data_IF_520801680717
#
_entry.id   IF_520801680717
#
_cell.length_a   1.000
_cell.length_b   1.000
_cell.length_c   1.000
_cell.angle_alpha   90.00
_cell.angle_beta   90.00
_cell.angle_gamma   90.00
#
_symmetry.space_group_name_H-M   'P 1'
#
loop_
_entity.id
_entity.type
_entity.pdbx_description
1 polymer ?
#
# COMPACT_ATOMS: atom_id res chain seq x y z
N UNK A 1 -3.43 28.13 -16.30
CA UNK A 1 -2.96 28.81 -15.16
C UNK A 1 -3.72 28.27 -13.56
N UNK A 2 -5.05 28.07 -13.74
CA UNK A 2 -5.40 27.50 -12.32
C UNK A 2 -4.96 26.16 -12.15
N UNK A 3 -5.22 25.42 -13.38
CA UNK A 3 -5.30 23.98 -13.72
C UNK A 3 -3.55 23.83 -13.31
N UNK A 4 -2.73 24.39 -13.73
CA UNK A 4 -1.32 24.32 -13.73
C UNK A 4 -0.81 23.89 -12.36
N UNK A 5 -1.47 25.46 -11.69
CA UNK A 5 -1.19 25.72 -10.07
C UNK A 5 -1.92 24.11 -9.01
N UNK A 6 -3.13 23.91 -9.29
CA UNK A 6 -3.21 22.63 -9.18
C UNK A 6 -2.64 21.69 -8.98
N UNK A 7 -1.85 21.55 -10.68
CA UNK A 7 -0.87 19.76 -10.73
C UNK A 7 0.03 20.08 -10.16
N UNK A 8 0.28 21.26 -10.01
CA UNK A 8 2.20 21.42 -9.10
C UNK A 8 2.13 21.41 -7.84
N UNK A 9 0.96 21.62 -7.00
CA UNK A 9 0.13 21.60 -5.52
C UNK A 9 -0.03 19.52 -5.84
N UNK A 10 -0.64 19.48 -6.40
CA UNK A 10 -0.67 18.07 -5.77
C UNK A 10 0.27 17.22 -6.27
N UNK A 11 0.84 17.29 -7.10
CA UNK A 11 2.10 16.47 -7.58
C UNK A 11 3.35 16.85 -6.48
N UNK A 12 3.18 17.93 -5.79
CA UNK A 12 3.97 18.13 -4.64
C UNK A 12 3.86 17.46 -3.39
N UNK A 13 2.44 17.46 -3.26
CA UNK A 13 1.65 16.51 -2.40
C UNK A 13 2.28 15.04 -2.59
N UNK A 14 2.05 14.68 -3.81
CA UNK A 14 2.97 13.13 -4.22
C UNK A 14 3.59 12.69 -3.95
N UNK A 15 5.14 13.82 -4.20
CA UNK A 15 5.86 13.78 -3.70
C UNK A 15 6.34 13.71 -2.50
N UNK A 16 5.38 14.71 -1.90
CA UNK A 16 5.76 14.31 -0.03
C UNK A 16 5.35 13.70 0.59
N UNK A 17 4.37 13.41 0.23
CA UNK A 17 3.74 11.90 0.85
C UNK A 17 4.37 10.21 0.79
N UNK A 18 4.83 10.47 -0.62
CA UNK A 18 5.13 8.96 -0.98
C UNK A 18 6.24 8.67 -0.67
N UNK A 19 7.55 9.70 -0.95
CA UNK A 19 9.16 9.90 -1.16
C UNK A 19 9.64 10.44 0.38
N UNK A 20 8.88 10.86 1.24
CA UNK A 20 9.67 11.58 2.37
C UNK A 20 8.82 11.47 3.40
N UNK A 21 7.33 11.49 3.48
CA UNK A 21 6.12 11.32 5.07
C UNK A 21 6.31 9.84 5.16
N UNK A 22 5.85 9.18 4.65
CA UNK A 22 5.77 7.58 4.49
C UNK A 22 6.77 6.56 4.89
N UNK A 23 8.26 6.83 4.13
CA UNK A 23 9.32 6.21 4.21
C UNK A 23 10.22 6.98 5.53
N UNK A 24 10.07 7.91 5.87
CA UNK A 24 10.18 8.49 6.77
C UNK A 24 9.43 7.62 8.04
N UNK A 25 8.62 7.56 7.97
CA UNK A 25 7.78 6.85 9.37
C UNK A 25 8.17 5.29 9.44
N UNK A 26 8.39 4.99 8.26
CA UNK A 26 8.73 3.57 8.16
C UNK A 26 10.48 2.92 8.28
N UNK A 27 11.09 4.03 8.34
CA UNK A 27 12.46 4.36 8.43
C UNK A 27 12.33 3.92 9.88
N UNK A 28 11.83 4.96 10.86
CA UNK A 28 11.90 5.33 12.08
C UNK A 28 11.35 3.76 12.83
N UNK A 29 10.63 3.52 12.24
CA UNK A 29 9.52 2.29 13.11
C UNK A 29 10.56 1.08 12.98
N UNK A 30 11.33 1.13 11.83
CA UNK A 30 12.82 -0.03 11.95
C UNK A 30 13.58 -0.22 12.73
N UNK A 31 14.46 1.21 12.79
CA UNK A 31 15.56 1.71 13.73
C UNK A 31 14.77 1.90 15.25
N UNK A 32 13.47 1.75 15.56
CA UNK A 32 13.18 1.80 16.89
C UNK A 32 13.15 0.14 17.28
N UNK A 33 12.84 -0.75 16.44
CA UNK A 33 12.48 -1.82 16.66
C UNK A 33 14.38 -2.82 16.74
N UNK A 34 14.93 -2.20 15.73
CA UNK A 34 16.56 -2.90 15.86
C UNK A 34 17.01 -2.08 17.31
N UNK A 35 16.81 -0.84 17.66
CA UNK A 35 17.29 -0.48 18.67
C UNK A 35 16.59 -0.67 20.10
N UNK A 36 16.08 -0.98 20.07
CA UNK A 36 15.18 -1.51 21.59
C UNK A 36 14.89 -3.05 21.80
N UNK A 37 14.72 -3.63 20.45
CA UNK A 37 14.16 -5.16 20.57
C UNK A 37 15.82 -5.68 20.32
N UNK A 38 17.12 -5.80 20.78
CA UNK A 38 18.37 -6.82 19.84
C UNK A 38 18.07 -8.30 20.02
N UNK A 39 18.88 -8.83 19.06
CA UNK A 39 18.68 -10.14 19.21
C UNK A 39 19.29 -10.32 20.43
N UNK A 40 20.47 -10.27 21.15
CA UNK A 40 20.39 -10.45 22.72
C UNK A 40 19.55 -10.83 23.65
N UNK A 41 18.32 -10.09 23.43
CA UNK A 41 17.39 -10.06 24.49
C UNK A 41 16.27 -10.73 23.96
N UNK A 42 15.58 -10.80 22.16
CA UNK A 42 15.01 -11.00 21.84
C UNK A 42 14.94 -12.07 20.34
N UNK A 43 15.87 -13.23 20.76
CA UNK A 43 16.57 -13.72 20.03
C UNK A 43 15.83 -14.51 18.73
N UNK A 44 14.06 -15.19 18.75
CA UNK A 44 13.28 -15.44 17.84
C UNK A 44 13.09 -14.75 16.99
N UNK A 45 13.18 -13.23 17.07
CA UNK A 45 12.90 -12.25 16.27
C UNK A 45 13.83 -12.19 15.00
N UNK A 46 15.08 -13.08 15.43
CA UNK A 46 16.36 -12.92 14.66
C UNK A 46 17.00 -14.07 14.29
N UNK A 47 16.47 -15.26 14.83
CA UNK A 47 17.59 -16.59 15.14
C UNK A 47 16.99 -17.31 13.69
N UNK A 48 16.16 -16.86 13.08
CA UNK A 48 15.61 -17.91 11.89
C UNK A 48 15.79 -16.76 10.63
N UNK A 49 16.61 -15.82 10.98
CA UNK A 49 17.18 -14.94 9.45
C UNK A 49 17.87 -16.02 8.45
N UNK A 50 18.05 -15.24 7.14
CA UNK A 50 18.62 -15.54 6.30
C UNK A 50 20.01 -15.27 5.80
N UNK A 51 20.54 -14.33 7.12
CA UNK A 51 21.62 -13.59 7.33
C UNK A 51 22.19 -14.26 8.50
N UNK A 52 23.91 -14.05 7.94
CA UNK A 52 24.65 -15.17 9.81
C UNK A 52 24.40 -13.31 10.84
N UNK A 53 24.39 -12.01 9.67
CA UNK A 53 24.27 -11.22 10.83
C UNK A 53 22.89 -10.19 10.75
N UNK A 54 21.69 -10.95 10.54
CA UNK A 54 20.23 -10.02 10.52
C UNK A 54 20.05 -8.97 10.73
N UNK A 55 20.98 -8.12 12.33
CA UNK A 55 20.99 -6.81 12.68
C UNK A 55 21.49 -6.11 11.53
N UNK A 56 23.09 -5.82 11.32
CA UNK A 56 23.55 -4.99 10.83
C UNK A 56 23.07 -5.28 9.09
N UNK A 57 22.41 -6.27 8.67
CA UNK A 57 22.03 -6.23 7.53
C UNK A 57 20.34 -5.70 7.32
N UNK A 58 19.48 -5.32 8.28
CA UNK A 58 18.08 -4.99 8.70
C UNK A 58 18.91 -3.67 8.91
N UNK A 59 19.62 -3.12 9.15
CA UNK A 59 20.32 -2.10 9.75
C UNK A 59 20.44 -1.23 8.09
N UNK A 60 21.56 -1.38 7.23
CA UNK A 60 21.97 -1.85 5.76
C UNK A 60 20.86 -1.50 5.08
N UNK A 61 20.38 -2.08 5.00
CA UNK A 61 18.80 -1.88 4.19
C UNK A 61 17.80 -0.89 4.10
N UNK A 62 17.82 -0.70 5.91
CA UNK A 62 16.94 0.48 6.01
C UNK A 62 17.25 1.73 5.56
N UNK A 63 18.89 1.64 5.71
CA UNK A 63 19.74 3.19 5.02
C UNK A 63 19.17 2.93 3.88
N UNK A 64 19.69 2.42 3.48
CA UNK A 64 19.45 1.99 1.34
C UNK A 64 17.85 2.49 1.13
N UNK A 65 16.86 1.93 1.69
CA UNK A 65 15.41 2.45 1.87
C UNK A 65 15.01 3.97 2.12
N UNK A 66 15.62 4.62 3.15
CA UNK A 66 15.60 6.00 3.65
C UNK A 66 16.43 6.89 2.10
N UNK A 67 17.91 6.02 1.61
CA UNK A 67 18.39 6.84 1.04
C UNK A 67 17.35 6.95 -0.86
N UNK A 68 17.09 5.75 -0.88
CA UNK A 68 16.25 5.45 -2.24
C UNK A 68 15.23 6.59 -2.30
N UNK A 69 14.63 6.60 -1.49
CA UNK A 69 13.79 7.80 -1.44
C UNK A 69 13.87 9.25 -1.41
N UNK A 70 14.64 9.23 -0.32
CA UNK A 70 15.21 10.44 -0.61
C UNK A 70 15.54 11.22 -2.09
N UNK A 71 16.25 10.04 -2.63
CA UNK A 71 16.86 10.89 -4.06
C UNK A 71 15.74 10.47 -4.98
N UNK A 72 14.55 9.59 -4.82
CA UNK A 72 13.47 10.01 -5.66
C UNK A 72 12.73 11.06 -5.14
N UNK A 73 12.45 11.76 -3.95
CA UNK A 73 12.08 13.02 -3.56
C UNK A 73 12.92 13.71 -4.25
N UNK A 74 14.15 14.25 -4.10
CA UNK A 74 15.29 15.06 -4.58
C UNK A 74 15.13 15.12 -6.24
N UNK A 75 14.94 13.83 -7.31
CA UNK A 75 14.18 13.75 -8.35
C UNK A 75 12.77 14.06 -8.94
N UNK A 76 12.19 14.32 -8.16
CA UNK A 76 11.18 14.90 -7.99
C UNK A 76 11.28 16.06 -7.93
N UNK A 77 11.28 16.83 -6.67
CA UNK A 77 11.65 18.52 -6.73
C UNK A 77 12.52 18.93 -7.75
N UNK A 78 13.45 18.47 -8.33
CA UNK A 78 14.49 18.80 -9.16
C UNK A 78 13.15 18.92 -11.01
N UNK A 79 12.54 17.70 -11.24
CA UNK A 79 11.47 17.50 -11.88
C UNK A 79 10.69 19.32 -11.91
N UNK A 80 10.12 18.99 -10.94
CA UNK A 80 8.96 20.15 -10.61
C UNK A 80 9.38 21.95 -10.96
N UNK A 81 11.09 22.04 -10.32
CA UNK A 81 11.56 23.11 -10.31
C UNK A 81 11.95 23.51 -12.08
N UNK A 82 12.33 22.41 -12.86
CA UNK A 82 13.12 22.53 -14.28
C UNK A 82 11.25 22.72 -15.15
N UNK A 83 10.50 22.03 -14.65
CA UNK A 83 9.33 22.55 -15.48
C UNK A 83 9.18 24.28 -15.11
N UNK A 84 8.84 24.08 -13.58
CA UNK A 84 8.74 25.73 -13.43
C UNK A 84 9.17 26.50 -13.86
N UNK A 85 10.30 26.32 -14.44
CA UNK A 85 11.51 27.45 -14.73
C UNK A 85 11.51 27.38 -16.61
N UNK A 86 11.00 26.55 -16.86
CA UNK A 86 10.71 26.16 -18.63
C UNK A 86 9.75 26.78 -18.74
N UNK A 87 8.94 27.52 -18.17
CA UNK A 87 7.33 27.93 -18.23
C UNK A 87 6.39 26.78 -18.70
N UNK A 88 6.80 25.93 -17.95
CA UNK A 88 5.86 24.11 -18.25
C UNK A 88 4.50 24.36 -17.89
N UNK A 89 3.72 24.22 -19.05
CA UNK A 89 1.96 24.43 -18.99
C UNK A 89 1.42 23.03 -18.93
N UNK A 90 0.89 22.48 -18.25
CA UNK A 90 0.51 21.18 -18.33
C UNK A 90 -0.83 20.93 -19.18
N UNK A 91 -1.49 22.39 -18.81
CA UNK A 91 -2.71 22.76 -19.86
C UNK A 91 -2.25 22.89 -21.89
N UNK A 92 -1.32 23.43 -22.07
CA UNK A 92 -1.19 23.30 -23.68
C UNK A 92 -0.67 22.08 -23.94
N UNK A 93 -0.75 21.22 -23.27
CA UNK A 93 0.33 19.83 -24.06
C UNK A 93 -1.28 18.48 -24.29
N UNK A 94 -0.94 17.88 -25.70
CA UNK A 94 -2.03 17.22 -25.98
C UNK A 94 -2.03 16.00 -24.86
N UNK A 95 -3.20 15.54 -25.04
CA UNK A 95 -3.99 14.01 -24.20
C UNK A 95 -2.76 13.38 -24.11
N UNK A 96 -2.69 12.73 -22.81
CA UNK A 96 -1.86 11.64 -21.99
C UNK A 96 -0.63 11.40 -21.72
N UNK A 97 -0.06 12.51 -22.46
CA UNK A 97 1.44 12.70 -22.23
C UNK A 97 2.12 12.71 -20.69
N UNK A 98 1.04 13.31 -19.82
CA UNK A 98 1.48 13.51 -18.43
C UNK A 98 1.01 12.76 -17.55
N UNK A 99 -0.20 11.70 -18.03
CA UNK A 99 -0.37 10.91 -17.11
C UNK A 99 0.48 9.45 -17.15
N UNK A 100 1.32 9.46 -18.15
CA UNK A 100 2.54 8.42 -18.03
C UNK A 100 3.14 9.17 -17.50
N UNK A 101 3.73 10.21 -17.30
CA UNK A 101 4.75 10.68 -16.39
C UNK A 101 4.19 10.34 -15.02
N UNK A 102 3.18 11.05 -14.52
CA UNK A 102 2.66 10.88 -13.26
C UNK A 102 2.71 9.13 -12.84
N UNK A 103 2.03 8.70 -13.62
CA UNK A 103 2.09 7.23 -12.82
C UNK A 103 3.33 6.45 -13.20
N UNK A 104 4.28 6.48 -14.03
CA UNK A 104 5.45 6.11 -13.92
C UNK A 104 6.68 6.55 -12.80
N UNK A 105 6.02 8.19 -12.47
CA UNK A 105 6.77 8.73 -11.20
C UNK A 105 6.33 7.96 -10.18
N UNK A 106 5.19 7.58 -9.78
CA UNK A 106 4.33 6.95 -8.81
C UNK A 106 5.22 5.55 -8.79
N UNK A 107 5.19 4.84 -10.08
CA UNK A 107 5.65 3.24 -9.91
C UNK A 107 7.01 3.44 -9.55
N UNK A 108 8.11 4.22 -9.66
CA UNK A 108 9.66 4.70 -9.29
C UNK A 108 9.13 4.81 -8.05
N UNK A 109 8.34 5.98 -7.21
CA UNK A 109 7.90 6.09 -6.14
C UNK A 109 7.28 4.67 -5.42
N UNK A 110 6.97 3.90 -5.58
CA UNK A 110 6.65 2.82 -5.26
C UNK A 110 7.67 1.74 -4.72
N UNK A 111 8.50 1.40 -5.87
CA UNK A 111 9.05 0.07 -5.97
C UNK A 111 10.25 0.26 -4.76
N UNK A 112 10.57 1.00 -3.69
CA UNK A 112 11.39 1.01 -2.50
C UNK A 112 10.28 0.32 -1.43
N UNK A 113 8.82 0.44 -2.02
CA UNK A 113 8.11 -0.11 -0.46
C UNK A 113 7.78 -1.46 -1.37
N UNK A 114 7.45 -1.63 -1.91
CA UNK A 114 7.74 -2.96 -3.17
C UNK A 114 9.02 -3.85 -2.61
N UNK A 115 9.98 -3.50 -2.55
CA UNK A 115 11.14 -4.19 -2.12
C UNK A 115 10.76 -5.20 -0.90
N UNK A 116 10.52 -3.50 0.35
CA UNK A 116 10.07 -4.02 1.74
C UNK A 116 9.26 -5.47 1.92
N UNK A 117 8.17 -5.05 1.16
CA UNK A 117 7.42 -5.87 1.16
C UNK A 117 8.02 -7.13 0.52
N UNK A 118 8.26 -7.35 -0.25
CA UNK A 118 9.14 -8.62 -0.57
C UNK A 118 10.04 -9.40 0.01
N UNK A 119 10.93 -8.84 0.66
CA UNK A 119 11.84 -9.22 1.89
C UNK A 119 11.36 -9.64 3.10
N UNK A 120 9.99 -8.54 3.43
CA UNK A 120 9.27 -8.95 4.69
C UNK A 120 8.74 -10.42 4.88
N UNK A 121 7.62 -10.58 3.18
CA UNK A 121 7.27 -11.55 2.83
C UNK A 121 8.12 -12.91 2.81
N UNK A 122 9.60 -12.95 2.59
CA UNK A 122 10.80 -13.47 2.70
C UNK A 122 11.13 -14.05 3.72
N UNK A 123 11.16 -12.45 4.87
CA UNK A 123 11.64 -13.02 6.25
C UNK A 123 10.25 -14.09 6.82
N UNK A 124 8.97 -13.81 6.90
CA UNK A 124 8.35 -14.54 7.39
C UNK A 124 8.21 -15.92 6.93
N UNK A 125 8.18 -16.47 5.63
CA UNK A 125 8.31 -17.49 5.07
C UNK A 125 9.66 -18.74 5.68
N UNK A 126 10.90 -17.65 6.05
CA UNK A 126 11.84 -18.47 6.60
C UNK A 126 11.68 -18.56 7.97
N UNK A 127 11.02 -17.20 8.70
CA UNK A 127 10.41 -17.66 10.62
C UNK A 127 9.70 -19.06 10.53
N UNK A 128 8.64 -19.11 9.65
CA UNK A 128 7.63 -20.25 9.57
C UNK A 128 8.37 -21.96 8.84
N UNK A 129 9.42 -21.90 8.45
CA UNK A 129 9.93 -23.10 7.83
C UNK A 129 10.85 -23.31 9.07
N UNK A 130 11.36 -22.58 9.82
CA UNK A 130 12.42 -22.74 11.24
C UNK A 130 11.42 -22.87 12.39
N UNK A 131 10.29 -22.99 12.53
CA UNK A 131 9.26 -23.45 13.55
C UNK A 131 8.94 -24.61 13.36
N UNK A 132 9.72 -25.20 14.03
CA UNK A 132 9.44 -26.99 14.86
C UNK A 132 8.18 -27.31 15.37
N UNK A 133 7.29 -26.32 16.11
CA UNK A 133 6.73 -26.31 17.09
C UNK A 133 5.60 -27.13 16.02
N UNK A 134 5.36 -28.78 16.88
CA UNK A 134 4.29 -29.77 16.77
C UNK A 134 2.93 -28.95 16.82
N UNK A 135 2.94 -28.09 17.58
CA UNK A 135 1.65 -27.92 18.27
C UNK A 135 1.30 -26.29 18.17
N UNK A 136 -0.25 -26.18 17.38
CA UNK A 136 -1.10 -25.69 17.34
C UNK A 136 -1.83 -25.28 18.06
N UNK A 137 -0.98 -23.49 19.09
CA UNK A 137 -1.97 -22.74 19.61
C UNK A 137 -2.99 -21.99 18.88
N UNK A 138 -3.88 -22.02 18.76
CA UNK A 138 -4.52 -21.02 17.94
C UNK A 138 -5.85 -20.60 19.69
N UNK A 139 -6.15 -19.66 19.42
CA UNK A 139 -7.26 -18.78 20.17
C UNK A 139 -8.70 -19.28 19.57
N UNK A 140 -9.44 -20.08 20.40
CA UNK A 140 -10.77 -20.45 19.65
C UNK A 140 -11.59 -19.54 19.09
N UNK A 141 -11.21 -18.22 19.12
CA UNK A 141 -12.66 -17.00 18.83
C UNK A 141 -12.51 -17.35 17.21
N UNK A 142 -13.71 -17.42 16.81
CA UNK A 142 -14.51 -17.58 15.50
C UNK A 142 -13.78 -16.58 15.00
N UNK A 143 -13.69 -16.13 13.88
CA UNK A 143 -13.09 -15.25 12.89
C UNK A 143 -14.19 -14.75 12.23
N UNK A 144 -15.45 -13.85 12.06
CA UNK A 144 -16.27 -13.37 11.31
C UNK A 144 -16.08 -11.62 10.44
N UNK A 145 -15.55 -12.03 9.20
CA UNK A 145 -15.74 -10.41 8.43
C UNK A 145 -15.97 -8.97 9.33
N UNK A 146 -17.19 -9.29 10.07
CA UNK A 146 -17.66 -7.69 10.31
C UNK A 146 -17.35 -7.64 11.64
N UNK A 147 -15.99 -8.25 12.06
CA UNK A 147 -15.42 -7.70 13.67
C UNK A 147 -14.08 -7.20 13.04
N UNK A 148 -13.77 -7.53 11.60
CA UNK A 148 -12.35 -6.69 10.91
C UNK A 148 -12.68 -5.56 10.54
N UNK A 149 -13.80 -5.65 9.47
CA UNK A 149 -14.89 -4.08 9.00
C UNK A 149 -15.71 -4.03 9.13
N UNK A 150 -16.17 -2.64 9.48
CA UNK A 150 -17.61 -2.24 9.28
C UNK A 150 -18.56 -2.49 8.01
N UNK A 151 -19.70 -3.42 8.21
CA UNK A 151 -20.29 -3.48 6.90
C UNK A 151 -20.89 -2.37 5.72
N UNK A 152 -20.69 -0.85 6.38
CA UNK A 152 -21.05 -0.23 6.02
C UNK A 152 -19.46 0.52 5.00
N UNK A 153 -18.36 -0.16 4.90
CA UNK A 153 -17.36 0.14 3.90
C UNK A 153 -17.15 -1.20 3.23
N UNK A 154 -17.89 -2.07 3.03
CA UNK A 154 -18.32 -3.35 2.08
C UNK A 154 -19.65 -2.96 1.69
N UNK A 155 -20.59 -2.52 2.08
CA UNK A 155 -21.20 -1.54 1.08
C UNK A 155 -20.87 -0.29 1.01
N UNK A 156 -20.29 0.50 0.67
CA UNK A 156 -19.80 1.19 -0.18
C UNK A 156 -19.04 0.82 -1.02
N UNK A 157 -18.25 -0.35 -1.08
CA UNK A 157 -17.48 -1.19 -2.20
C UNK A 157 -17.90 -1.99 -3.20
N UNK A 158 -19.28 -2.13 -2.77
CA UNK A 158 -20.32 -2.79 -3.63
C UNK A 158 -20.69 -1.39 -4.65
N UNK A 159 -21.07 -0.63 -3.70
CA UNK A 159 -22.12 0.52 -4.57
C UNK A 159 -21.23 1.62 -4.89
N UNK A 160 -19.95 1.40 -5.15
CA UNK A 160 -18.86 2.26 -5.80
C UNK A 160 -18.90 1.34 -6.90
N UNK A 161 -18.57 0.17 -7.04
CA UNK A 161 -18.44 -0.60 -8.31
C UNK A 161 -19.97 -0.86 -9.25
N UNK A 162 -20.94 -1.41 -8.30
CA UNK A 162 -22.12 -0.82 -9.20
C UNK A 162 -22.43 0.35 -9.86
N UNK A 163 -22.10 1.54 -9.14
CA UNK A 163 -22.15 2.68 -10.27
C UNK A 163 -21.12 2.86 -10.96
N UNK A 164 -19.93 2.60 -10.67
CA UNK A 164 -19.10 2.13 -11.85
C UNK A 164 -19.30 1.60 -13.01
N UNK A 165 -19.39 0.26 -13.02
CA UNK A 165 -20.08 -0.39 -13.64
C UNK A 165 -21.40 0.25 -14.64
N UNK A 166 -22.64 0.75 -14.07
CA UNK A 166 -23.69 1.42 -14.67
C UNK A 166 -23.28 2.84 -15.24
N UNK A 167 -22.07 3.73 -15.01
CA UNK A 167 -21.94 5.00 -15.22
C UNK A 167 -21.08 4.56 -16.73
N UNK A 168 -19.99 3.28 -16.60
CA UNK A 168 -19.10 2.57 -17.82
C UNK A 168 -20.62 2.57 -18.92
N UNK A 169 -21.19 1.56 -18.42
CA UNK A 169 -22.33 1.31 -19.74
C UNK A 169 -23.38 1.92 -20.48
N UNK A 170 -23.40 2.79 -19.76
CA UNK A 170 -24.75 4.19 -19.96
C UNK A 170 -23.52 5.25 -20.59
N UNK A 171 -22.15 5.12 -20.84
CA UNK A 171 -21.58 6.06 -21.23
C UNK A 171 -21.38 5.17 -22.93
N UNK A 172 -20.98 4.06 -22.99
CA UNK A 172 -20.90 3.38 -23.62
C UNK A 172 -22.00 3.03 -24.46
N UNK A 173 -23.23 3.58 -23.98
CA UNK A 173 -24.19 2.62 -24.79
C UNK A 173 -24.61 1.07 -24.44
N UNK A 174 -25.91 0.83 -23.79
CA UNK A 174 -26.27 -1.01 -23.44
C UNK A 174 -26.86 -1.40 -25.03
N UNK A 175 -26.31 -0.88 -26.24
CA UNK A 175 -26.61 -1.66 -27.56
C UNK A 175 -25.61 -1.54 -28.42
N UNK A 176 -24.25 -0.67 -27.84
CA UNK A 176 -22.99 -1.02 -28.56
C UNK A 176 -22.61 -2.23 -28.49
N UNK A 177 -21.64 -2.67 -29.50
CA UNK A 177 -20.72 -3.84 -29.89
C UNK A 177 -19.43 -3.55 -28.93
N UNK A 178 -19.20 -4.49 -28.02
CA UNK A 178 -18.22 -4.30 -26.53
C UNK A 178 -16.61 -4.22 -27.67
N UNK A 179 -16.05 -3.53 -27.36
CA UNK A 179 -14.31 -3.25 -28.14
C UNK A 179 -13.66 -3.96 -27.07
N UNK A 180 -12.04 -4.02 -27.39
CA UNK A 180 -11.33 -4.79 -26.68
C UNK A 180 -11.28 -3.95 -25.35
N UNK A 181 -11.47 -2.34 -25.44
CA UNK A 181 -11.29 -1.07 -24.33
C UNK A 181 -12.08 -1.99 -23.05
N UNK A 182 -13.47 -2.24 -24.04
CA UNK A 182 -14.29 -2.59 -22.70
C UNK A 182 -13.80 -4.20 -22.22
N UNK A 183 -14.37 -4.64 -23.20
CA UNK A 183 -13.47 -6.27 -22.30
C UNK A 183 -12.37 -6.18 -21.33
N UNK A 184 -10.97 -5.70 -21.89
CA UNK A 184 -10.07 -5.18 -20.82
C UNK A 184 -10.46 -4.32 -19.54
N UNK A 185 -11.25 -3.67 -19.81
CA UNK A 185 -11.72 -2.91 -18.46
C UNK A 185 -12.92 -3.51 -17.79
N UNK A 186 -13.14 -4.11 -18.06
CA UNK A 186 -14.27 -5.16 -17.38
C UNK A 186 -13.66 -5.93 -16.64
N UNK A 187 -12.78 -6.96 -17.27
CA UNK A 187 -12.74 -8.11 -17.07
C UNK A 187 -11.28 -7.42 -15.98
N UNK A 188 -10.46 -6.85 -16.15
CA UNK A 188 -9.35 -5.76 -15.24
C UNK A 188 -10.11 -5.84 -14.15
N UNK A 189 -10.91 -5.03 -13.87
CA UNK A 189 -11.29 -4.47 -12.95
C UNK A 189 -11.82 -5.74 -12.22
N UNK A 190 -13.01 -6.18 -12.53
CA UNK A 190 -13.38 -7.97 -11.90
C UNK A 190 -12.15 -8.51 -11.28
N UNK A 191 -10.85 -8.87 -12.02
CA UNK A 191 -9.69 -9.71 -11.91
C UNK A 191 -9.10 -8.52 -10.64
N UNK A 192 -8.80 -7.58 -10.47
CA UNK A 192 -8.25 -6.67 -9.21
C UNK A 192 -9.37 -6.53 -8.21
N UNK A 193 -10.60 -6.70 -8.07
CA UNK A 193 -10.96 -7.35 -7.02
C UNK A 193 -10.69 -8.60 -7.00
N UNK A 194 -10.97 -9.30 -7.08
CA UNK A 194 -10.70 -10.84 -6.71
C UNK A 194 -9.44 -10.73 -6.21
N UNK A 195 -8.60 -10.29 -6.48
CA UNK A 195 -7.15 -10.20 -6.28
C UNK A 195 -7.29 -9.39 -4.89
N UNK A 196 -8.35 -7.98 -4.85
CA UNK A 196 -7.99 -7.62 -3.07
C UNK A 196 -8.94 -8.24 -2.16
N UNK A 197 -10.13 -9.30 -2.80
CA UNK A 197 -10.72 -10.56 -2.17
C UNK A 197 -9.83 -11.62 -2.26
N UNK A 198 -8.96 -12.03 -2.89
CA UNK A 198 -8.11 -13.05 -2.67
C UNK A 198 -6.62 -12.88 -1.42
N UNK A 199 -6.70 -11.68 -1.30
CA UNK A 199 -5.50 -10.98 -0.53
C UNK A 199 -5.96 -10.95 0.86
N UNK A 200 -7.38 -10.80 1.10
CA UNK A 200 -8.16 -10.40 2.67
C UNK A 200 -8.25 -11.81 3.06
N UNK A 201 -9.00 -12.93 1.97
CA UNK A 201 -9.56 -14.03 2.44
C UNK A 201 -8.32 -14.84 3.14
N UNK A 202 -7.12 -14.79 2.29
CA UNK A 202 -5.83 -15.86 2.70
C UNK A 202 -5.55 -15.01 3.75
N UNK A 203 -5.70 -13.95 4.00
CA UNK A 203 -4.93 -13.55 5.37
C UNK A 203 -6.13 -13.72 6.50
N UNK A 204 -7.37 -13.68 6.18
CA UNK A 204 -8.44 -14.30 7.69
C UNK A 204 -8.21 -15.58 7.53
N UNK A 205 -8.32 -16.60 6.78
CA UNK A 205 -8.14 -17.63 6.80
C UNK A 205 -6.66 -18.38 6.87
N UNK A 206 -5.98 -18.23 7.09
CA UNK A 206 -4.23 -17.85 6.37
C UNK A 206 -3.71 -18.46 8.12
N UNK A 207 -3.31 -19.35 8.33
CA UNK A 207 -2.14 -19.94 9.17
C UNK A 207 -1.25 -18.26 9.54
N UNK A 208 -0.86 -18.21 10.75
CA UNK A 208 0.26 -16.93 10.86
C UNK A 208 1.40 -16.86 10.42
N UNK A 209 1.69 -16.06 9.61
CA UNK A 209 3.25 -16.13 8.79
C UNK A 209 3.91 -15.69 10.13
N UNK A 210 4.11 -15.41 11.12
CA UNK A 210 4.90 -15.18 11.40
C UNK A 210 4.96 -16.29 13.19
N UNK A 211 5.24 -17.06 13.31
CA UNK A 211 4.60 -18.38 13.97
C UNK A 211 4.70 -18.07 15.39
N UNK A 212 5.52 -17.13 15.99
CA UNK A 212 5.58 -16.49 17.49
C UNK A 212 4.65 -15.06 17.74
N UNK A 213 4.09 -14.72 16.72
CA UNK A 213 3.05 -13.26 16.93
C UNK A 213 2.07 -13.76 17.77
N UNK A 214 1.98 -12.54 18.33
CA UNK A 214 0.45 -12.45 19.48
C UNK A 214 -0.72 -12.65 18.60
N UNK A 215 -1.80 -13.49 19.40
CA UNK A 215 -2.90 -13.22 18.60
C UNK A 215 -3.36 -11.88 18.49
N UNK A 216 -3.67 -11.13 19.25
CA UNK A 216 -3.97 -9.97 18.92
C UNK A 216 -2.97 -9.11 18.02
N UNK A 217 -1.64 -9.19 17.37
CA UNK A 217 -0.97 -8.56 16.74
C UNK A 217 -1.75 -9.04 15.37
N UNK A 218 -1.87 -10.14 15.35
CA UNK A 218 -2.38 -10.73 13.82
C UNK A 218 -3.58 -10.42 13.70
N UNK A 219 -4.91 -10.23 14.87
CA UNK A 219 -6.02 -9.76 14.73
C UNK A 219 -6.14 -8.05 13.86
N UNK A 220 -4.92 -7.20 14.33
CA UNK A 220 -4.64 -6.41 13.98
C UNK A 220 -3.99 -5.91 12.19
N UNK A 221 -3.32 -7.02 12.18
CA UNK A 221 -2.62 -7.65 10.94
C UNK A 221 -3.56 -7.61 10.31
N UNK A 222 -4.67 -8.66 10.64
CA UNK A 222 -6.10 -9.09 9.40
C UNK A 222 -7.03 -8.02 9.52
N UNK A 223 -6.52 -7.45 10.10
CA UNK A 223 -8.08 -5.88 10.62
C UNK A 223 -7.63 -4.96 8.98
N UNK A 224 -6.14 -4.84 8.95
CA UNK A 224 -5.43 -3.48 8.55
C UNK A 224 -5.61 -4.49 6.95
N UNK A 225 -5.36 -5.12 6.62
CA UNK A 225 -5.07 -6.36 5.46
C UNK A 225 -6.53 -6.54 4.64
N UNK A 226 -7.63 -6.70 5.33
CA UNK A 226 -8.72 -6.26 4.84
C UNK A 226 -9.36 -5.07 4.49
N UNK A 227 -9.04 -3.76 5.31
CA UNK A 227 -9.54 -2.65 5.29
C UNK A 227 -9.05 -2.08 4.33
N UNK A 228 -7.42 -2.32 4.15
CA UNK A 228 -6.70 -1.68 2.88
C UNK A 228 -6.98 -2.57 1.60
N UNK A 229 -7.91 -3.59 1.41
CA UNK A 229 -8.44 -4.60 0.40
C UNK A 229 -9.57 -3.69 -0.28
N UNK A 230 -10.78 -3.29 1.14
CA UNK A 230 -11.89 -2.86 0.24
C UNK A 230 -11.27 -1.35 0.33
N UNK A 231 -10.71 -0.78 0.73
CA UNK A 231 -10.47 0.60 0.43
C UNK A 231 -9.55 0.94 -0.96
N UNK A 232 -9.08 0.03 -1.09
CA UNK A 232 -8.18 0.02 -2.60
C UNK A 232 -9.72 -0.36 -3.99
N UNK A 233 -10.20 -1.09 -3.18
CA UNK A 233 -11.77 -1.73 -4.29
C UNK A 233 -12.28 -0.30 -4.22
N UNK A 234 -12.65 0.52 -3.12
CA UNK A 234 -13.67 1.80 -3.12
C UNK A 234 -12.71 2.99 -4.66
N UNK A 235 -11.40 3.09 -3.50
CA UNK A 235 -10.50 4.03 -4.64
C UNK A 235 -10.48 3.84 -6.29
N UNK A 236 -10.63 2.08 -6.21
CA UNK A 236 -10.13 2.24 -8.00
C UNK A 236 -11.68 2.25 -8.78
N UNK A 237 -12.62 1.71 -8.15
CA UNK A 237 -13.96 2.21 -8.82
C UNK A 237 -14.48 3.74 -8.89
N UNK A 238 -14.14 4.16 -7.64
CA UNK A 238 -14.07 5.82 -7.81
C UNK A 238 -13.20 6.47 -8.94
N UNK A 239 -11.94 6.26 -8.77
CA UNK A 239 -11.08 6.27 -9.87
C UNK A 239 -11.59 6.37 -10.78
N UNK A 240 -11.90 5.39 -11.62
CA UNK A 240 -12.52 5.01 -12.97
C UNK A 240 -13.97 5.62 -12.97
N UNK A 241 -14.88 5.94 -12.25
CA UNK A 241 -15.87 6.88 -12.36
C UNK A 241 -15.28 8.23 -12.86
N UNK A 242 -14.18 8.80 -12.17
CA UNK A 242 -13.63 10.09 -12.44
C UNK A 242 -12.66 10.10 -14.03
N UNK A 243 -12.32 9.09 -14.16
CA UNK A 243 -11.68 8.95 -15.74
C UNK A 243 -12.59 8.96 -16.70
N UNK A 244 -13.89 8.06 -16.53
CA UNK A 244 -15.33 8.12 -17.39
C UNK A 244 -15.57 9.85 -17.33
N UNK A 245 -16.03 10.61 -16.30
CA UNK A 245 -16.19 11.43 -16.21
C UNK A 245 -15.56 12.50 -16.79
N UNK A 246 -14.07 13.10 -16.87
CA UNK A 246 -13.37 13.24 -17.11
C UNK A 246 -13.88 13.34 -19.42
N UNK A 247 -13.62 12.17 -19.53
CA UNK A 247 -13.92 12.06 -20.74
C UNK A 247 -15.02 12.34 -21.55
N UNK A 248 -16.20 11.39 -20.72
CA UNK A 248 -17.16 12.40 -21.13
C UNK A 248 -17.71 14.03 -21.27
N UNK A 249 -16.93 14.78 -20.47
CA UNK A 249 -17.01 16.28 -19.98
C UNK A 249 -15.83 17.01 -21.05
N UNK A 250 -15.07 16.01 -21.61
CA UNK A 250 -13.85 17.01 -21.98
C UNK A 250 -13.02 17.44 -21.27
N UNK A 251 -12.69 17.28 -20.17
CA UNK A 251 -11.87 17.25 -19.07
C UNK A 251 -10.73 17.17 -19.08
N UNK A 252 -9.97 16.87 -20.20
CA UNK A 252 -8.60 16.23 -20.44
C UNK A 252 -7.67 16.64 -19.60
N UNK A 253 -7.63 18.00 -19.33
CA UNK A 253 -6.74 18.68 -18.39
C UNK A 253 -6.35 18.32 -17.26
N UNK A 254 -7.60 17.43 -16.66
CA UNK A 254 -7.44 17.37 -15.07
C UNK A 254 -7.33 16.01 -14.89
N UNK A 255 -6.74 14.98 -16.10
CA UNK A 255 -6.47 13.70 -16.01
C UNK A 255 -4.97 13.55 -15.06
N UNK A 256 -3.66 14.14 -15.13
CA UNK A 256 -2.92 14.44 -14.36
C UNK A 256 -3.01 14.32 -12.77
N UNK A 257 -4.19 15.44 -12.61
CA UNK A 257 -4.36 16.31 -11.24
C UNK A 257 -5.10 15.01 -10.64
N UNK A 258 -6.24 13.71 -11.29
CA UNK A 258 -6.87 12.89 -10.80
C UNK A 258 -6.29 12.22 -10.47
N UNK A 259 -5.25 11.06 -11.38
CA UNK A 259 -4.05 10.15 -11.34
C UNK A 259 -3.18 10.85 -10.01
N UNK A 260 -2.57 11.82 -10.21
CA UNK A 260 -1.51 12.04 -8.82
C UNK A 260 -2.37 12.03 -7.43
N UNK A 261 -3.50 12.76 -7.70
CA UNK A 261 -4.84 12.42 -6.74
C UNK A 261 -5.00 11.31 -5.93
N UNK A 262 -5.15 10.42 -6.67
CA UNK A 262 -5.61 8.96 -6.80
C UNK A 262 -4.11 8.26 -6.09
N UNK A 263 -3.09 8.32 -6.54
CA UNK A 263 -1.81 7.87 -6.22
C UNK A 263 -1.53 7.73 -4.45
N UNK A 264 -1.95 9.46 -4.50
CA UNK A 264 -2.08 9.43 -2.81
C UNK A 264 -3.06 9.01 -2.36
N UNK A 265 -3.87 9.15 -2.52
CA UNK A 265 -5.24 8.41 -1.89
C UNK A 265 -5.15 6.86 -1.24
N UNK A 266 -4.34 6.19 -2.77
CA UNK A 266 -3.59 4.68 -2.58
C UNK A 266 -2.86 4.50 -1.30
N UNK A 267 -2.13 5.35 -1.23
CA UNK A 267 -1.00 5.22 -0.27
C UNK A 267 -1.78 5.87 1.07
N UNK A 268 -2.05 7.02 1.15
CA UNK A 268 -2.56 7.34 2.66
C UNK A 268 -3.57 5.61 3.29
N UNK A 269 -4.66 5.41 2.17
CA UNK A 269 -5.56 4.34 2.99
C UNK A 269 -4.53 2.85 2.57
N UNK A 270 -3.45 3.02 2.47
CA UNK A 270 -2.67 1.16 2.23
C UNK A 270 -1.76 1.48 3.24
N UNK A 271 -0.39 2.53 3.01
CA UNK A 271 0.80 2.45 3.96
C UNK A 271 0.15 3.43 5.31
N UNK A 272 -0.09 4.82 5.08
CA UNK A 272 -0.98 5.23 6.24
C UNK A 272 -1.84 4.87 7.32
N UNK A 273 -2.92 3.20 6.54
CA UNK A 273 -3.43 2.68 7.28
C UNK A 273 -3.06 1.80 8.15
N UNK A 274 -1.98 1.10 7.69
CA UNK A 274 -0.96 0.17 7.95
C UNK A 274 -0.19 0.86 9.27
N UNK A 275 0.26 2.00 9.23
CA UNK A 275 1.22 2.61 10.14
C UNK A 275 0.03 3.20 11.17
N UNK A 276 -0.78 3.87 11.18
CA UNK A 276 -2.30 4.04 11.75
C UNK A 276 -2.60 2.92 12.86
N UNK A 277 -2.67 1.50 12.50
CA UNK A 277 -2.70 0.59 12.92
C UNK A 277 -2.19 -0.56 14.11
N UNK A 278 -0.75 -0.37 12.76
CA UNK A 278 0.39 -1.50 13.40
C UNK A 278 0.91 -0.49 14.16
N UNK A 279 0.42 0.20 14.93
CA UNK A 279 1.80 1.43 16.25
C UNK A 279 2.24 -0.14 16.65
N UNK A 280 3.84 0.80 16.82
CA UNK A 280 5.13 -0.75 17.20
C UNK A 280 5.09 -0.63 18.85
N UNK A 281 4.38 0.42 19.25
CA UNK A 281 4.12 0.49 21.09
C UNK A 281 2.77 -0.36 21.61
N UNK A 282 2.19 -0.76 20.33
CA UNK A 282 0.97 -1.77 20.61
C UNK A 282 1.85 -3.37 20.40
N UNK A 283 2.53 -3.60 19.87
CA UNK A 283 3.05 -5.00 19.22
C UNK A 283 3.76 -5.76 20.75
N UNK A 284 3.48 -7.06 20.87
CA UNK A 284 3.65 -7.51 22.04
C UNK A 284 4.73 -7.80 21.58
N UNK A 285 6.25 -7.39 21.97
CA UNK A 285 7.34 -7.97 21.80
C UNK A 285 7.99 -9.22 22.67
N UNK A 286 7.02 -9.42 23.70
CA UNK A 286 7.61 -10.12 24.65
C UNK A 286 7.71 -11.64 24.15
N UNK A 287 6.76 -12.01 23.28
CA UNK A 287 7.06 -13.18 22.74
C UNK A 287 8.40 -13.88 21.77
N UNK A 288 8.95 -12.62 21.91
CA UNK A 288 10.44 -13.19 21.11
C UNK A 288 11.29 -13.33 21.88
N UNK A 289 11.21 -13.29 23.25
CA UNK A 289 12.44 -13.72 24.30
C UNK A 289 12.43 -15.10 23.88
N UNK A 290 13.63 -15.83 24.61
CA UNK A 290 14.30 -17.04 25.11
C UNK A 290 13.70 -17.37 26.49
N UNK A 291 12.91 -18.30 26.40
CA UNK A 291 12.04 -18.74 27.76
C UNK A 291 13.11 -19.32 29.00
N UNK A 292 14.44 -19.09 28.42
CA UNK A 292 16.23 -18.93 29.40
C UNK A 292 16.21 -17.52 29.56
N UNK A 293 15.85 -16.76 28.88
CA UNK A 293 16.62 -15.37 29.63
C UNK A 293 15.62 -14.96 30.71
N UNK A 294 15.92 -15.03 32.38
CA UNK A 294 15.36 -14.70 33.22
C UNK A 294 14.62 -13.22 33.04
N UNK A 295 14.05 -12.90 34.13
CA UNK A 295 13.42 -11.69 34.12
C UNK A 295 13.62 -10.89 34.62
N UNK A 296 14.74 -9.75 34.21
CA UNK A 296 15.65 -8.76 35.09
C UNK A 296 14.86 -7.39 35.75
#
# INVERSE_FOLDING_TARGET
MFTDILFYSVFLGQIFLLSYHYPKKIFTKITYVLNTYPASKYPKLYRHSQYIDPENKLRKTARRYKYANSAIALLGLGILLAMAISGYAPHTIKENQHLLFVVFYFLLQSFPHLLVEVSTYSWYKCMRYAAKTSTRTADLRPRRLFDFISPVYVLFAVLAYIGWVSFYLYNKGFSAAWDSQTYMTMFGMAAMNLVFFSLGYKSFLGKKMDPHQADEDQHKQITTTIRVSVFASILMSLQLITFNAINKFGWDIFEPVAISLYCQLIIVFGIGEMLRRLKIEDVDFSVYKDETVAPV
#
